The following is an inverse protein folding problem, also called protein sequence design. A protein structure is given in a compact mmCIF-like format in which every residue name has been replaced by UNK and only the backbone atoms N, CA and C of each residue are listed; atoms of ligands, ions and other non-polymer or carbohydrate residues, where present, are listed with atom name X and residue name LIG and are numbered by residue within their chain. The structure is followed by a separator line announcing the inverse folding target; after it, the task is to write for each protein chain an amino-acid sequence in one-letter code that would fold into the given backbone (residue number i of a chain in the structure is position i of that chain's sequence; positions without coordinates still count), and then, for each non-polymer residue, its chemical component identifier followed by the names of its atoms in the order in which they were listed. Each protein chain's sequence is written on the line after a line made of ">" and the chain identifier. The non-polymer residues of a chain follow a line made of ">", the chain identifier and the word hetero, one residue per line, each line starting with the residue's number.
data_IF_271659878955
#
_entry.id   IF_271659878955
#
_cell.length_a   1.000
_cell.length_b   1.000
_cell.length_c   1.000
_cell.angle_alpha   90.00
_cell.angle_beta   90.00
_cell.angle_gamma   90.00
#
_symmetry.space_group_name_H-M   'P 1'
#
loop_
_entity.id
_entity.type
_entity.pdbx_description
1 polymer ?
#
# COMPACT_ATOMS: atom_id res chain seq x y z
N UNK A 1 9.71 10.98 -0.44
CA UNK A 1 8.38 9.90 0.23
C UNK A 1 8.60 8.73 -0.59
N UNK A 2 9.18 7.55 0.06
CA UNK A 2 9.27 6.47 -0.40
C UNK A 2 8.06 4.78 -0.42
N UNK A 3 7.50 4.75 -1.59
CA UNK A 3 6.57 3.76 -2.04
C UNK A 3 6.82 2.51 -1.12
N UNK A 4 6.19 1.94 0.08
CA UNK A 4 6.43 0.88 0.79
C UNK A 4 5.13 0.08 0.17
N UNK A 5 4.78 -0.36 -0.76
CA UNK A 5 4.01 -0.81 -1.21
C UNK A 5 4.03 -2.66 -1.02
N UNK A 6 5.37 -2.73 -1.17
CA UNK A 6 6.02 -4.18 -1.49
C UNK A 6 6.74 -5.00 -0.43
N UNK A 7 6.65 -3.72 0.84
CA UNK A 7 7.19 -4.17 2.14
C UNK A 7 6.30 -3.68 3.45
N UNK A 8 5.19 -3.82 3.30
CA UNK A 8 3.98 -4.23 4.18
C UNK A 8 3.85 -5.24 5.02
N UNK A 9 3.89 -4.80 6.04
CA UNK A 9 3.97 -6.05 7.62
C UNK A 9 2.40 -5.23 8.34
N UNK A 10 2.20 -6.17 8.89
CA UNK A 10 0.48 -6.16 10.21
C UNK A 10 1.56 -5.13 11.18
N UNK A 11 0.69 -4.08 11.68
CA UNK A 11 1.37 -3.32 12.75
C UNK A 11 1.92 -2.07 12.47
N UNK A 12 2.07 -1.91 10.67
CA UNK A 12 2.90 -0.89 10.03
C UNK A 12 1.16 0.24 9.95
N UNK A 13 1.65 1.71 10.31
CA UNK A 13 0.43 2.30 10.42
C UNK A 13 0.80 3.21 8.96
N UNK A 14 -0.13 3.22 8.15
CA UNK A 14 0.16 3.71 6.60
C UNK A 14 -0.88 4.59 6.19
N UNK A 15 -0.38 5.75 5.00
CA UNK A 15 -1.12 6.79 4.59
C UNK A 15 -1.63 5.50 2.76
N UNK A 16 -2.57 5.64 2.50
CA UNK A 16 -3.29 4.99 1.36
C UNK A 16 -3.07 5.89 0.88
N UNK A 17 -2.90 6.14 -0.78
CA UNK A 17 -3.60 7.05 -1.51
C UNK A 17 -4.39 7.03 -2.47
N UNK A 18 -5.61 7.07 -2.25
CA UNK A 18 -6.76 6.56 -3.15
C UNK A 18 -7.21 7.40 -4.21
N UNK A 19 -7.03 7.30 -5.30
CA UNK A 19 -7.48 7.69 -6.80
C UNK A 19 -9.06 7.32 -6.49
N UNK A 20 -9.91 8.47 -6.61
CA UNK A 20 -11.19 8.46 -6.65
C UNK A 20 -11.95 9.19 -7.79
N UNK A 21 -12.72 8.32 -9.01
CA UNK A 21 -13.02 9.59 -10.27
C UNK A 21 -14.38 9.77 -9.35
N UNK A 22 -14.69 10.90 -8.94
CA UNK A 22 -16.12 11.38 -8.97
C UNK A 22 -16.78 12.21 -10.41
N UNK A 23 -17.86 11.82 -10.43
CA UNK A 23 -18.47 12.38 -11.80
C UNK A 23 -19.25 14.04 -11.00
N UNK A 24 -18.75 15.24 -11.78
CA UNK A 24 -19.31 16.71 -11.90
C UNK A 24 -20.96 16.70 -11.67
N UNK A 25 -21.22 17.54 -11.49
CA UNK A 25 -23.03 17.91 -11.62
C UNK A 25 -22.68 18.29 -13.25
N UNK A 26 -21.48 18.48 -13.93
CA UNK A 26 -22.01 18.79 -15.33
C UNK A 26 -21.74 17.53 -16.22
N UNK A 27 -21.68 16.42 -15.76
CA UNK A 27 -20.91 15.19 -16.08
C UNK A 27 -19.11 14.81 -16.35
N UNK A 28 -18.82 16.47 -15.97
CA UNK A 28 -16.99 16.11 -16.01
C UNK A 28 -16.28 15.12 -15.06
N UNK A 29 -15.48 14.09 -15.44
CA UNK A 29 -14.61 13.06 -14.78
C UNK A 29 -13.87 13.93 -14.07
N UNK A 30 -14.00 14.39 -12.54
CA UNK A 30 -12.78 14.48 -11.83
C UNK A 30 -11.90 13.50 -10.91
N UNK A 31 -10.93 13.57 -10.70
CA UNK A 31 -9.92 12.47 -9.91
C UNK A 31 -9.68 13.20 -8.83
N UNK A 32 -9.75 12.99 -7.55
CA UNK A 32 -9.58 13.03 -6.50
C UNK A 32 -8.68 11.84 -5.62
N UNK A 33 -7.37 13.23 -4.89
CA UNK A 33 -7.06 11.69 -4.13
C UNK A 33 -7.30 12.01 -3.13
N UNK A 34 -7.51 10.66 -2.39
CA UNK A 34 -8.29 10.57 -0.89
C UNK A 34 -7.37 9.70 0.15
N UNK A 35 -6.68 10.57 1.05
CA UNK A 35 -6.03 9.67 2.23
C UNK A 35 -6.56 8.93 2.98
N UNK A 36 -6.50 7.48 3.02
CA UNK A 36 -6.74 6.79 4.43
C UNK A 36 -5.53 6.04 4.97
N UNK A 37 -5.14 7.08 6.35
CA UNK A 37 -4.50 6.66 7.57
C UNK A 37 -5.41 5.44 7.83
N UNK A 38 -3.99 4.72 8.58
CA UNK A 38 -4.83 3.55 9.40
C UNK A 38 -3.67 2.63 9.51
N UNK A 39 -3.82 1.53 10.28
CA UNK A 39 -3.10 0.63 10.71
C UNK A 39 -3.52 -1.02 9.98
N UNK A 40 -2.20 -1.54 9.22
CA UNK A 40 -2.11 -3.24 8.40
C UNK A 40 -2.75 -3.97 9.65
N UNK A 41 -3.74 -4.67 9.24
CA UNK A 41 -3.73 -5.88 9.97
C UNK A 41 -3.26 -7.01 9.53
N UNK A 42 -3.64 -7.39 8.01
CA UNK A 42 -2.89 -8.30 7.77
C UNK A 42 -2.63 -8.48 5.66
N UNK A 43 -1.85 -8.30 5.30
CA UNK A 43 -1.38 -8.45 4.09
C UNK A 43 -1.18 -9.99 3.69
N UNK A 44 -1.87 -10.17 2.63
CA UNK A 44 -2.41 -11.32 1.87
C UNK A 44 -1.75 -11.35 0.74
N UNK A 45 -1.08 -13.10 -0.14
CA UNK A 45 -0.89 -12.96 -1.22
C UNK A 45 0.45 -12.76 -1.66
N UNK A 46 0.84 -12.06 -0.43
CA UNK A 46 2.69 -11.59 -0.31
C UNK A 46 2.75 -10.98 -2.35
N UNK A 47 4.01 -11.72 -2.81
CA UNK A 47 4.13 -10.85 -4.03
C UNK A 47 3.51 -11.14 -5.44
N UNK A 48 1.99 -11.98 -5.13
CA UNK A 48 1.32 -12.25 -6.39
C UNK A 48 0.11 -11.09 -6.54
N UNK A 49 0.05 -11.20 -8.00
CA UNK A 49 -0.79 -10.16 -8.81
C UNK A 49 -2.15 -10.27 -7.60
N UNK A 50 -2.86 -11.07 -7.32
CA UNK A 50 -4.06 -11.01 -6.10
C UNK A 50 -3.61 -10.50 -4.44
N UNK A 51 -2.00 -9.92 -4.24
CA UNK A 51 -2.37 -9.40 -3.19
C UNK A 51 -2.37 -7.86 -2.87
N UNK A 52 -3.32 -8.28 -1.68
CA UNK A 52 -4.09 -7.53 -1.11
C UNK A 52 -3.69 -7.19 0.70
N UNK A 53 -4.08 -6.01 1.14
CA UNK A 53 -3.68 -5.48 2.54
C UNK A 53 -4.88 -5.20 3.07
N UNK A 54 -4.94 -5.15 4.68
CA UNK A 54 -6.33 -4.64 5.03
C UNK A 54 -5.70 -3.45 6.16
N UNK A 55 -6.54 -2.23 5.92
CA UNK A 55 -5.78 -1.08 6.36
C UNK A 55 -7.38 -1.03 7.29
N UNK A 56 -7.18 -0.47 9.03
CA UNK A 56 -8.23 -0.60 9.84
C UNK A 56 -7.62 0.84 10.13
N UNK A 57 -8.80 1.67 10.43
CA UNK A 57 -9.05 2.89 10.97
C UNK A 57 -10.30 3.16 11.85
N UNK A 58 -10.04 3.90 13.31
CA UNK A 58 -11.42 4.88 13.58
C UNK A 58 -11.45 5.85 13.69
N UNK A 59 -12.62 5.71 12.99
CA UNK A 59 -12.99 7.53 12.08
C UNK A 59 -14.32 7.96 12.59
N UNK A 60 -14.63 8.94 14.06
CA UNK A 60 -15.74 9.54 14.30
C UNK A 60 -16.46 8.00 15.08
N UNK A 61 -15.39 7.60 16.11
CA UNK A 61 -15.70 6.77 17.11
C UNK A 61 -15.93 5.00 16.75
N UNK A 62 -16.33 4.80 14.90
CA UNK A 62 -16.39 3.76 14.10
C UNK A 62 -15.50 3.41 13.77
N UNK A 63 -15.39 1.90 13.71
CA UNK A 63 -14.20 1.24 13.25
C UNK A 63 -14.36 1.00 11.82
N UNK A 64 -13.22 1.47 10.65
CA UNK A 64 -13.27 1.27 9.70
C UNK A 64 -12.50 0.78 9.03
N UNK A 65 -12.54 -0.41 8.11
CA UNK A 65 -11.45 -1.46 7.57
C UNK A 65 -11.89 -1.25 6.21
N UNK A 66 -10.40 -0.95 5.18
CA UNK A 66 -10.49 -1.07 3.95
C UNK A 66 -9.51 -2.15 3.45
N UNK A 67 -9.81 -2.97 2.36
CA UNK A 67 -9.08 -4.32 1.59
C UNK A 67 -8.14 -3.30 0.18
N UNK A 68 -7.12 -3.28 0.39
CA UNK A 68 -6.35 -2.54 -0.88
C UNK A 68 -5.62 -3.24 -1.57
N UNK A 69 -6.08 -4.06 -2.82
CA UNK A 69 -4.98 -4.50 -3.86
C UNK A 69 -3.74 -3.82 -3.77
N UNK A 70 -2.62 -4.71 -4.10
CA UNK A 70 -0.97 -3.69 -3.63
C UNK A 70 -0.57 -3.23 -5.30
N UNK A 71 -1.03 -4.06 -6.26
CA UNK A 71 -0.80 -3.96 -7.79
C UNK A 71 -1.59 -2.79 -8.13
N UNK A 72 -2.99 -2.77 -7.51
CA UNK A 72 -4.09 -1.75 -8.15
C UNK A 72 -3.64 -0.71 -9.10
N UNK A 73 -3.65 0.11 -10.08
CA UNK A 73 -3.46 1.75 -10.09
C UNK A 73 -4.81 2.80 -9.69
N UNK A 74 -5.56 2.01 -8.97
CA UNK A 74 -6.49 2.97 -8.20
C UNK A 74 -5.53 3.47 -6.41
N UNK A 75 -4.52 2.77 -6.20
CA UNK A 75 -3.52 3.06 -5.17
C UNK A 75 -2.69 4.13 -5.44
N UNK A 76 -2.43 5.01 -5.53
CA UNK A 76 -1.01 6.09 -5.96
C UNK A 76 0.03 5.46 -5.54
N UNK A 77 -0.34 5.61 -3.91
CA UNK A 77 1.00 5.59 -3.33
C UNK A 77 1.21 5.32 -1.79
N UNK A 78 1.47 4.21 -1.25
CA UNK A 78 1.41 3.76 -0.18
C UNK A 78 2.34 4.51 0.90
N UNK A 79 2.78 5.23 1.83
CA UNK A 79 3.58 6.15 2.94
C UNK A 79 3.51 5.10 3.87
N UNK A 80 4.63 4.68 4.80
CA UNK A 80 5.01 4.56 6.17
C UNK A 80 4.62 5.72 6.76
N UNK A 81 3.97 5.21 8.23
CA UNK A 81 3.68 7.03 9.32
C UNK A 81 5.05 6.06 9.99
N UNK A 82 4.15 4.79 10.91
CA UNK A 82 5.12 4.66 11.94
C UNK A 82 4.90 3.14 11.98
N UNK A 83 5.29 2.11 12.79
CA UNK A 83 5.37 0.65 12.81
C UNK A 83 5.25 0.41 14.33
N UNK A 84 4.24 -0.06 14.74
CA UNK A 84 4.06 -1.38 15.91
C UNK A 84 4.54 -2.37 15.79
N UNK A 85 4.65 -2.52 16.90
CA UNK A 85 5.15 -4.53 17.58
C UNK A 85 3.49 -4.62 17.78
N UNK A 86 3.54 -5.95 16.68
CA UNK A 86 2.32 -6.94 16.98
C UNK A 86 2.76 -8.36 17.06
N UNK A 87 1.86 -9.40 17.82
CA UNK A 87 2.32 -10.47 18.12
C UNK A 87 1.80 -11.64 17.01
N UNK A 88 1.05 -10.84 16.05
CA UNK A 88 0.50 -12.05 14.98
C UNK A 88 0.82 -11.59 13.75
N UNK A 89 1.14 -12.81 12.74
CA UNK A 89 1.02 -11.96 11.13
C UNK A 89 -0.36 -11.77 10.24
N UNK A 90 -1.67 -11.83 11.50
CA UNK A 90 -2.93 -11.34 11.06
C UNK A 90 -3.18 -10.64 12.32
N UNK A 91 -3.29 -9.35 12.37
CA UNK A 91 -3.36 -8.49 13.93
C UNK A 91 -4.51 -8.58 14.14
N UNK A 92 -5.67 -9.67 13.99
CA UNK A 92 -7.61 -9.21 13.77
C UNK A 92 -7.74 -8.90 15.11
N UNK A 93 -7.17 -9.36 16.28
CA UNK A 93 -7.23 -9.14 17.64
C UNK A 93 -7.29 -7.75 18.37
N UNK A 94 -6.54 -6.37 16.94
CA UNK A 94 -6.55 -5.66 16.94
C UNK A 94 -7.88 -4.34 16.76
N UNK A 95 -9.51 -5.12 16.53
CA UNK A 95 -10.12 -4.69 16.52
C UNK A 95 -10.79 -4.34 17.58
N UNK A 96 -10.60 -5.49 18.80
CA UNK A 96 -10.95 -5.41 20.15
C UNK A 96 -9.98 -4.63 20.78
N UNK A 97 -9.05 -4.59 20.60
CA UNK A 97 -7.90 -4.08 21.67
C UNK A 97 -7.46 -2.73 21.99
N UNK A 98 -7.40 -2.54 23.31
CA UNK A 98 -7.57 -0.96 23.84
C UNK A 98 -6.31 -0.62 24.40
N UNK A 99 -5.11 -1.62 24.56
CA UNK A 99 -4.08 -1.28 25.06
C UNK A 99 -2.82 -0.49 23.84
N UNK A 100 -2.13 0.40 24.76
CA UNK A 100 -1.10 0.76 23.82
C UNK A 100 -0.04 0.10 22.90
N UNK A 101 0.14 -0.16 21.88
CA UNK A 101 1.47 -0.89 21.31
C UNK A 101 2.41 -0.21 21.63
N UNK A 102 3.66 -1.16 21.75
CA UNK A 102 4.83 -0.96 21.70
C UNK A 102 5.41 -0.14 20.11
N UNK A 103 5.58 0.82 20.29
CA UNK A 103 6.72 1.37 19.05
C UNK A 103 7.65 0.84 18.77
N UNK A 104 7.78 0.17 17.62
CA UNK A 104 8.84 0.20 16.72
C UNK A 104 10.27 1.18 15.95
N UNK A 105 11.43 1.55 16.10
CA UNK A 105 12.00 2.62 15.78
C UNK A 105 11.96 2.00 14.19
N UNK A 106 12.15 2.87 12.89
CA UNK A 106 12.09 2.14 11.59
C UNK A 106 14.32 2.43 11.92
N UNK A 107 13.76 1.06 11.36
CA UNK A 107 15.61 0.71 11.17
C UNK A 107 15.70 1.15 9.53
N UNK A 108 16.44 1.67 9.07
CA UNK A 108 16.88 1.69 8.15
C UNK A 108 16.57 0.53 7.24
N UNK A 109 15.58 0.89 6.20
CA UNK A 109 15.04 -0.33 5.62
C UNK A 109 16.21 -0.23 4.25
N UNK A 110 16.86 -1.34 4.42
CA UNK A 110 17.97 -1.55 3.18
C UNK A 110 17.20 -1.35 1.86
N UNK A 111 17.70 -0.52 1.19
CA UNK A 111 16.71 -0.58 -0.75
C UNK A 111 17.25 -1.78 -1.24
N UNK A 112 16.64 -2.95 -1.30
CA UNK A 112 16.57 -3.70 -2.55
C UNK A 112 15.40 -4.26 -2.84
N UNK A 113 14.95 -3.67 -3.91
CA UNK A 113 15.55 -3.97 -5.26
C UNK A 113 14.80 -3.32 -6.65
N UNK A 114 15.33 -2.41 -7.06
CA UNK A 114 14.58 -2.21 -8.55
C UNK A 114 15.19 -3.58 -9.60
N UNK A 115 14.51 -4.02 -10.22
CA UNK A 115 15.01 -5.33 -10.73
C UNK A 115 14.45 -4.24 -12.01
N UNK A 116 15.73 -4.82 -13.23
CA UNK A 116 16.12 -4.39 -14.46
C UNK A 116 14.92 -4.89 -15.54
N UNK A 117 13.96 -4.34 -16.01
CA UNK A 117 13.60 -5.04 -17.17
C UNK A 117 14.18 -4.74 -18.71
N UNK A 118 15.61 -5.19 -18.49
CA UNK A 118 16.33 -4.86 -19.89
C UNK A 118 15.25 -4.93 -21.03
N UNK A 119 15.36 -3.92 -22.11
CA UNK A 119 14.29 -4.27 -23.12
C UNK A 119 15.68 -5.07 -24.19
N UNK A 120 15.13 -6.13 -24.95
CA UNK A 120 15.92 -6.50 -25.72
C UNK A 120 15.73 -6.01 -26.88
N UNK A 121 17.49 -5.34 -27.08
CA UNK A 121 17.86 -4.58 -28.44
C UNK A 121 17.64 -5.36 -29.59
N UNK A 122 16.96 -5.05 -30.66
CA UNK A 122 17.08 -5.37 -31.76
C UNK A 122 17.54 -5.14 -32.53
N UNK A 123 19.15 -5.36 -33.18
CA UNK A 123 20.30 -5.17 -34.41
C UNK A 123 19.70 -4.99 -35.02
N UNK A 124 20.29 -3.53 -36.01
CA UNK A 124 19.46 -3.28 -37.42
C UNK A 124 20.30 -4.50 -38.28
N UNK A 125 19.01 -4.64 -39.34
CA UNK A 125 19.40 -5.99 -40.16
C UNK A 125 20.03 -4.80 -41.87
N UNK A 126 21.32 -4.57 -41.88
CA UNK A 126 21.65 -4.18 -43.16
C UNK A 126 22.39 -5.06 -43.86
N UNK A 127 21.73 -5.34 -44.84
CA UNK A 127 21.44 -6.23 -46.03
C UNK A 127 21.60 -5.44 -47.65
N UNK A 128 23.03 -4.91 -47.97
CA UNK A 128 23.19 -3.94 -49.42
C UNK A 128 23.41 -5.25 -50.10
N UNK A 129 21.79 -5.32 -51.72
CA UNK A 129 22.87 -5.52 -52.85
C UNK A 129 21.39 -4.71 -53.46
#
# INVERSE_FOLDING_TARGET
>A
MEDVRHALKPGMVVRVHQKIKDIGKNGEEKVRIQIFEGTILAVKHGNETGATFTVRKVSNGVGVEKIFPIHSPIVDMVELVRQYRVRQGRAYYLRNFKKRLKEVPLGKMSSTSEEKTKAPDEEPTKIEE
#
